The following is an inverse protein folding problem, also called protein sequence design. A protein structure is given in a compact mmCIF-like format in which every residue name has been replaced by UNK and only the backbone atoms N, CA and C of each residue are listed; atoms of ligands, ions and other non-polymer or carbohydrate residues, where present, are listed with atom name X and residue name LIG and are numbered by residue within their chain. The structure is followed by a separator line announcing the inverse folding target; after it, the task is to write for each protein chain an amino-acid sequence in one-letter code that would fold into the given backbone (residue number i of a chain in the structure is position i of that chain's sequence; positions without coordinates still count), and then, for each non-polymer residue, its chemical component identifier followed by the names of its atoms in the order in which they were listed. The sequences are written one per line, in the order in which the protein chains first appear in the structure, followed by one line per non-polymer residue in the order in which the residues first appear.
data_IF_370541035791
#
_entry.id   IF_370541035791
#
_cell.length_a   1.000
_cell.length_b   1.000
_cell.length_c   1.000
_cell.angle_alpha   90.00
_cell.angle_beta   90.00
_cell.angle_gamma   90.00
#
_symmetry.space_group_name_H-M   'P 1'
#
loop_
_entity.id
_entity.type
_entity.pdbx_description
1 polymer ?
#
# COMPACT_ATOMS: atom_id res chain seq x y z
N UNK A 1 -20.55 23.40 -3.98
CA UNK A 1 -19.27 24.14 -3.20
C UNK A 1 -18.38 23.05 -3.20
N UNK A 2 -17.24 23.01 -3.36
CA UNK A 2 -16.38 21.97 -3.45
C UNK A 2 -15.52 21.76 -2.32
N UNK A 3 -15.81 20.11 -2.21
CA UNK A 3 -15.44 19.42 -1.01
C UNK A 3 -14.20 19.56 -0.67
N UNK A 4 -13.51 19.48 -1.72
CA UNK A 4 -11.63 19.98 -1.99
C UNK A 4 -10.89 20.25 -2.70
N UNK A 5 -10.36 21.19 -2.03
CA UNK A 5 -9.65 22.53 -2.75
C UNK A 5 -8.08 22.39 -2.25
N UNK A 6 -7.27 21.99 -3.42
CA UNK A 6 -5.86 22.00 -3.63
C UNK A 6 -5.19 23.12 -3.94
N UNK A 7 -4.06 23.63 -3.44
CA UNK A 7 -3.01 24.33 -3.52
C UNK A 7 -1.70 23.51 -3.77
N UNK A 8 -1.25 23.78 -5.05
CA UNK A 8 0.10 23.82 -5.19
C UNK A 8 1.09 24.85 -4.93
N UNK A 9 2.05 24.68 -4.12
CA UNK A 9 2.69 25.96 -3.69
C UNK A 9 4.50 25.39 -4.27
N UNK A 10 5.22 26.20 -4.32
CA UNK A 10 7.01 25.87 -4.49
C UNK A 10 7.28 24.29 -4.49
N UNK A 11 7.12 24.27 -2.86
CA UNK A 11 8.09 23.02 -2.03
C UNK A 11 6.83 22.38 -1.48
N UNK A 12 5.49 22.45 -1.66
CA UNK A 12 4.42 21.98 -0.69
C UNK A 12 2.87 21.48 -1.80
N UNK A 13 2.23 20.67 -1.29
CA UNK A 13 0.81 20.84 -1.75
C UNK A 13 -0.19 20.80 -0.91
N UNK A 14 -1.40 21.85 -0.65
CA UNK A 14 -1.97 21.77 0.70
C UNK A 14 -3.52 21.23 0.05
N UNK A 15 -3.56 20.58 0.99
CA UNK A 15 -5.27 19.94 1.16
C UNK A 15 -5.64 20.55 1.51
N UNK A 16 -7.18 20.84 1.15
CA UNK A 16 -7.72 21.07 2.21
C UNK A 16 -9.43 21.15 2.24
N UNK A 17 -9.68 20.15 2.63
CA UNK A 17 -11.17 19.03 2.70
C UNK A 17 -11.97 19.85 3.62
N UNK A 18 -13.35 19.91 3.21
CA UNK A 18 -14.40 20.22 3.79
C UNK A 18 -15.04 19.64 4.48
N UNK A 19 -15.16 19.87 6.12
CA UNK A 19 -15.69 18.44 6.80
C UNK A 19 -17.62 18.38 7.12
N UNK A 20 -17.85 19.02 5.93
CA UNK A 20 -19.23 19.27 5.58
C UNK A 20 -19.53 18.17 4.87
N UNK A 21 -18.93 17.50 3.53
CA UNK A 21 -18.88 16.32 2.68
C UNK A 21 -18.11 14.85 2.63
N UNK A 22 -17.07 14.92 4.03
CA UNK A 22 -16.14 13.91 3.80
C UNK A 22 -15.98 13.19 5.63
N UNK A 23 -16.53 11.78 5.90
CA UNK A 23 -16.64 11.59 7.31
C UNK A 23 -14.56 11.53 7.76
N UNK A 24 -14.74 11.95 9.11
CA UNK A 24 -13.82 11.87 9.92
C UNK A 24 -13.11 10.80 9.64
N UNK A 25 -13.63 9.58 9.98
CA UNK A 25 -12.49 8.51 10.23
C UNK A 25 -12.27 8.07 8.33
N UNK A 26 -12.85 8.35 7.36
CA UNK A 26 -12.14 8.37 5.97
C UNK A 26 -10.98 9.10 5.62
N UNK A 27 -11.50 10.40 6.07
CA UNK A 27 -9.94 11.61 6.29
C UNK A 27 -8.86 10.91 7.05
N UNK A 28 -9.08 10.34 8.20
CA UNK A 28 -7.81 9.61 8.82
C UNK A 28 -6.94 8.62 8.28
N UNK A 29 -7.71 7.73 7.71
CA UNK A 29 -7.61 6.81 6.87
C UNK A 29 -7.39 7.03 5.26
N UNK A 30 -7.48 8.12 4.94
CA UNK A 30 -6.68 8.89 3.77
C UNK A 30 -5.25 9.58 4.32
N UNK A 31 -4.75 9.77 5.43
CA UNK A 31 -3.68 10.11 5.92
C UNK A 31 -2.53 9.31 6.18
N UNK A 32 -3.10 7.69 6.69
CA UNK A 32 -2.63 7.04 6.52
C UNK A 32 -2.06 5.87 5.87
N UNK A 33 -3.00 6.43 4.82
CA UNK A 33 -2.79 5.93 3.30
C UNK A 33 -1.08 6.53 2.34
N UNK A 34 -1.50 7.83 3.26
CA UNK A 34 -0.45 8.97 2.62
C UNK A 34 1.05 8.50 2.93
N UNK A 35 0.95 8.73 4.26
CA UNK A 35 2.01 8.06 5.12
C UNK A 35 2.78 6.94 4.46
N UNK A 36 1.70 5.69 4.52
CA UNK A 36 2.06 3.96 4.15
C UNK A 36 2.92 4.18 2.24
N UNK A 37 2.62 5.51 1.68
CA UNK A 37 2.65 5.35 0.13
C UNK A 37 4.31 5.88 0.33
N UNK A 38 4.70 6.82 1.29
CA UNK A 38 6.07 7.84 1.76
C UNK A 38 6.64 6.46 1.85
N UNK A 39 6.44 5.26 3.07
CA UNK A 39 7.73 4.75 3.25
C UNK A 39 7.85 3.29 2.11
N UNK A 40 6.72 3.20 1.45
CA UNK A 40 6.97 2.61 0.41
C UNK A 40 7.90 2.97 -0.93
N UNK A 41 7.61 4.27 -1.02
CA UNK A 41 8.67 5.18 -1.82
C UNK A 41 10.44 4.75 -0.96
N UNK A 42 9.71 5.39 0.12
CA UNK A 42 11.56 5.10 0.73
C UNK A 42 12.51 3.85 0.96
N UNK A 43 11.67 2.64 1.09
CA UNK A 43 11.91 1.74 1.11
C UNK A 43 12.46 0.95 -0.31
N UNK A 44 12.22 2.03 -1.31
CA UNK A 44 12.40 1.08 -2.53
C UNK A 44 12.21 0.13 -3.02
N UNK A 45 10.90 0.00 -2.29
CA UNK A 45 9.86 -1.31 -2.59
C UNK A 45 9.27 -0.70 -3.89
N UNK A 46 8.99 -1.68 -5.19
CA UNK A 46 8.86 -1.18 -6.13
C UNK A 46 7.97 -2.67 -7.22
N UNK A 47 7.81 -2.10 -8.03
CA UNK A 47 6.70 -3.34 -8.63
C UNK A 47 7.40 -4.63 -9.19
N UNK A 48 8.87 -4.53 -9.16
CA UNK A 48 9.95 -5.73 -9.64
C UNK A 48 9.93 -6.26 -8.51
N UNK A 49 10.35 -5.46 -8.02
CA UNK A 49 10.74 -6.14 -6.00
C UNK A 49 9.53 -6.86 -5.38
N UNK A 50 8.76 -6.78 -5.79
CA UNK A 50 7.19 -7.47 -5.94
C UNK A 50 7.11 -8.53 -6.17
N UNK A 51 7.49 -8.69 -7.46
CA UNK A 51 7.58 -9.36 -8.47
C UNK A 51 8.29 -10.50 -8.07
N UNK A 52 9.38 -10.44 -8.21
CA UNK A 52 10.62 -10.86 -7.26
C UNK A 52 10.07 -11.79 -6.29
N UNK A 53 9.59 -10.94 -5.00
CA UNK A 53 8.80 -11.65 -3.97
C UNK A 53 8.47 -12.47 -4.14
N UNK A 54 7.08 -12.36 -4.89
CA UNK A 54 5.96 -13.81 -5.19
C UNK A 54 6.24 -14.51 -5.69
N UNK A 55 7.65 -14.81 -6.67
CA UNK A 55 8.13 -15.18 -7.57
C UNK A 55 8.86 -16.17 -6.86
N UNK A 56 9.78 -16.29 -5.57
CA UNK A 56 10.44 -16.74 -4.61
C UNK A 56 9.29 -17.52 -3.99
N UNK A 57 8.29 -16.72 -3.57
CA UNK A 57 7.38 -17.04 -2.29
C UNK A 57 6.17 -18.01 -3.69
N UNK A 58 5.93 -18.17 -4.90
CA UNK A 58 5.07 -19.40 -5.74
C UNK A 58 6.54 -20.72 -6.18
N UNK A 59 7.50 -20.24 -6.38
CA UNK A 59 8.70 -21.31 -5.79
C UNK A 59 8.68 -22.16 -5.36
N UNK A 60 8.74 -21.38 -3.93
CA UNK A 60 9.03 -22.08 -2.83
C UNK A 60 7.87 -22.93 -2.36
N UNK A 61 6.45 -22.60 -2.66
CA UNK A 61 5.39 -22.74 -2.83
C UNK A 61 5.27 -24.59 -3.55
N UNK A 62 5.56 -24.17 -4.42
CA UNK A 62 5.50 -25.20 -5.80
C UNK A 62 6.70 -26.44 -5.37
N UNK A 63 7.81 -26.27 -4.57
CA UNK A 63 8.52 -27.35 -4.46
C UNK A 63 8.29 -27.90 -2.70
N UNK A 64 7.65 -27.08 -1.93
CA UNK A 64 8.17 -27.46 -0.54
C UNK A 64 6.33 -27.52 -0.24
N UNK A 65 5.46 -27.29 -0.72
CA UNK A 65 3.87 -27.35 0.10
C UNK A 65 3.34 -28.96 0.34
N UNK A 66 3.92 -30.13 -0.45
CA UNK A 66 3.61 -30.98 0.07
C UNK A 66 4.88 -31.79 1.54
N UNK A 67 5.30 -31.48 1.78
CA UNK A 67 6.23 -30.99 2.56
C UNK A 67 5.85 -30.69 3.86
N UNK A 68 5.43 -29.75 3.61
CA UNK A 68 5.34 -28.54 4.68
C UNK A 68 3.90 -28.77 5.35
N UNK A 69 3.07 -29.28 4.48
CA UNK A 69 1.28 -29.28 4.68
C UNK A 69 1.19 -30.88 5.05
N UNK A 70 1.95 -31.55 5.49
CA UNK A 70 2.47 -32.90 5.94
C UNK A 70 1.32 -34.10 4.82
N UNK A 71 1.47 -33.51 3.93
CA UNK A 71 0.63 -34.39 2.30
C UNK A 71 0.92 -35.23 2.09
N UNK A 72 2.68 -35.64 2.57
CA UNK A 72 3.23 -36.66 1.45
C UNK A 72 2.98 -38.05 1.65
N UNK A 73 2.01 -38.71 0.83
CA UNK A 73 1.62 -39.77 0.85
C UNK A 73 2.50 -40.36 1.29
N UNK A 74 2.04 -41.48 2.19
CA UNK A 74 2.88 -43.02 2.42
C UNK A 74 3.19 -44.03 1.06
#
# INVERSE_FOLDING_TARGET
MDNIHIQDKKDSIVLTISKKGLDKDYLVQLVKRLETENLIYQSGINENNLRIAEDIKSHWWKNNKHSFLGTSKE
#
